data_IF_298424565896
#
_entry.id   IF_298424565896
#
_cell.length_a   1.000
_cell.length_b   1.000
_cell.length_c   1.000
_cell.angle_alpha   90.00
_cell.angle_beta   90.00
_cell.angle_gamma   90.00
#
_symmetry.space_group_name_H-M   'P 1'
#
loop_
_entity.id
_entity.type
_entity.pdbx_description
1 polymer ?
#
# COMPACT_ATOMS: atom_id res chain seq x y z
N UNK A 1 -22.98 -32.56 -6.89
CA UNK A 1 -23.13 -31.32 -5.70
C UNK A 1 -21.54 -31.50 -4.93
N UNK A 2 -20.41 -30.75 -5.42
CA UNK A 2 -18.87 -30.49 -4.94
C UNK A 2 -19.05 -29.68 -3.78
N UNK A 3 -18.04 -29.88 -2.79
CA UNK A 3 -18.37 -28.93 -1.61
C UNK A 3 -16.72 -28.55 -2.02
N UNK A 4 -17.06 -27.23 -1.89
CA UNK A 4 -15.65 -26.40 -1.79
C UNK A 4 -15.65 -25.66 -0.20
N UNK A 5 -14.48 -25.58 0.13
CA UNK A 5 -13.90 -24.96 1.51
C UNK A 5 -13.31 -23.41 0.54
N UNK A 6 -13.74 -22.66 1.38
CA UNK A 6 -13.26 -21.08 0.92
C UNK A 6 -13.43 -20.54 2.65
N UNK A 7 -12.24 -19.89 3.12
CA UNK A 7 -12.22 -19.61 4.44
C UNK A 7 -12.38 -19.79 5.67
N UNK A 8 -12.38 -21.89 5.82
CA UNK A 8 -12.59 -22.18 6.81
C UNK A 8 -14.97 -22.81 6.64
N UNK A 9 -15.00 -21.94 5.68
CA UNK A 9 -16.78 -21.90 5.23
C UNK A 9 -16.50 -23.13 4.37
N UNK A 10 -17.66 -24.20 3.96
CA UNK A 10 -17.86 -25.15 3.15
C UNK A 10 -18.98 -24.58 2.17
N UNK A 11 -19.03 -24.34 1.22
CA UNK A 11 -19.87 -24.10 0.05
C UNK A 11 -20.36 -25.60 -1.19
N UNK A 12 -21.43 -25.62 -0.73
CA UNK A 12 -21.84 -26.68 -1.88
C UNK A 12 -22.21 -25.81 -3.03
N UNK A 13 -21.65 -26.43 -3.90
CA UNK A 13 -22.01 -25.98 -5.45
C UNK A 13 -22.37 -27.26 -6.30
N UNK A 14 -23.17 -26.94 -7.53
CA UNK A 14 -23.91 -28.41 -8.39
C UNK A 14 -22.34 -28.55 -9.56
N UNK A 15 -21.81 -29.77 -9.79
CA UNK A 15 -20.95 -29.98 -10.66
C UNK A 15 -20.89 -29.53 -11.78
N UNK A 16 -21.80 -29.48 -12.58
CA UNK A 16 -22.25 -28.51 -13.76
C UNK A 16 -22.12 -26.53 -13.73
N UNK A 17 -22.02 -26.69 -12.35
CA UNK A 17 -21.75 -25.19 -12.44
C UNK A 17 -20.15 -24.87 -12.48
N UNK A 18 -19.54 -25.89 -11.24
CA UNK A 18 -18.07 -25.29 -10.85
C UNK A 18 -17.62 -25.84 -12.63
N UNK A 19 -17.98 -26.97 -13.24
CA UNK A 19 -17.22 -27.32 -14.78
C UNK A 19 -17.87 -25.66 -15.50
N UNK A 20 -18.97 -25.14 -15.83
CA UNK A 20 -19.09 -24.23 -16.88
C UNK A 20 -18.73 -23.01 -16.04
N UNK A 21 -18.80 -22.61 -14.86
CA UNK A 21 -18.88 -20.98 -14.21
C UNK A 21 -17.59 -20.77 -13.72
N UNK A 22 -16.73 -21.70 -13.40
CA UNK A 22 -15.52 -21.43 -12.27
C UNK A 22 -15.04 -20.46 -11.99
N UNK A 23 -15.15 -19.42 -13.00
CA UNK A 23 -14.80 -17.92 -12.66
C UNK A 23 -15.63 -17.01 -11.94
N UNK A 24 -16.80 -17.57 -12.21
CA UNK A 24 -17.72 -16.95 -11.36
C UNK A 24 -17.87 -17.42 -10.27
N UNK A 25 -17.28 -18.42 -9.99
CA UNK A 25 -17.37 -19.29 -8.88
C UNK A 25 -16.31 -18.28 -8.10
N UNK A 26 -15.02 -18.17 -8.58
CA UNK A 26 -13.73 -17.49 -7.86
C UNK A 26 -14.48 -16.06 -7.62
N UNK A 27 -14.92 -15.28 -8.68
CA UNK A 27 -15.27 -13.87 -8.39
C UNK A 27 -16.63 -14.05 -7.32
N UNK A 28 -17.29 -14.77 -7.04
CA UNK A 28 -18.19 -14.98 -5.80
C UNK A 28 -17.48 -15.23 -4.46
N UNK A 29 -16.72 -16.16 -4.35
CA UNK A 29 -15.72 -16.61 -3.14
C UNK A 29 -15.11 -15.48 -3.01
N UNK A 30 -14.41 -14.50 -3.73
CA UNK A 30 -13.16 -13.68 -3.43
C UNK A 30 -14.54 -12.41 -3.04
N UNK A 31 -15.42 -12.16 -3.50
CA UNK A 31 -15.94 -10.66 -3.31
C UNK A 31 -16.06 -10.43 -1.40
N UNK A 32 -15.69 -9.13 -1.41
CA UNK A 32 -16.25 -8.60 0.05
C UNK A 32 -17.02 -7.94 0.09
N UNK A 33 -18.00 -8.24 -0.59
CA UNK A 33 -19.28 -7.07 -0.66
C UNK A 33 -20.58 -8.23 -0.25
N UNK A 34 -20.49 -9.63 -0.60
CA UNK A 34 -21.25 -10.73 0.07
C UNK A 34 -20.61 -11.24 1.33
N UNK A 35 -21.53 -11.75 2.45
CA UNK A 35 -21.45 -12.49 3.13
C UNK A 35 -21.33 -13.92 2.68
N UNK A 36 -20.78 -14.71 3.54
CA UNK A 36 -20.84 -16.43 3.62
C UNK A 36 -21.99 -16.86 3.42
N UNK A 37 -23.27 -16.25 3.82
CA UNK A 37 -24.68 -16.88 3.79
C UNK A 37 -25.00 -16.34 2.17
N UNK A 38 -25.05 -15.38 1.89
CA UNK A 38 -25.38 -14.33 0.61
C UNK A 38 -24.37 -15.31 -0.10
N UNK A 39 -23.25 -16.06 -0.67
CA UNK A 39 -22.69 -16.68 -1.02
C UNK A 39 -23.34 -17.69 -1.67
N UNK A 40 -23.69 -18.51 -0.40
CA UNK A 40 -24.13 -19.93 -0.78
C UNK A 40 -25.24 -19.44 -1.04
N UNK A 41 -26.15 -18.72 -1.15
CA UNK A 41 -27.65 -18.45 -1.73
C UNK A 41 -27.37 -18.40 -2.40
N UNK A 42 -26.16 -17.50 -3.14
CA UNK A 42 -25.84 -17.30 -4.98
C UNK A 42 -26.08 -18.61 -5.26
N UNK A 43 -25.08 -19.42 -4.94
CA UNK A 43 -24.86 -20.57 -5.85
C UNK A 43 -25.89 -22.18 -5.29
N UNK A 44 -26.57 -21.75 -4.90
CA UNK A 44 -28.66 -22.35 -4.89
C UNK A 44 -29.60 -21.76 -5.80
N UNK A 45 -29.50 -20.42 -6.34
CA UNK A 45 -29.84 -20.04 -7.35
C UNK A 45 -29.45 -19.81 -8.68
N UNK A 46 -28.13 -19.64 -8.81
CA UNK A 46 -27.34 -20.30 -10.04
C UNK A 46 -27.77 -20.74 -10.68
N UNK A 47 -28.75 -21.95 -10.81
CA UNK A 47 -28.85 -23.13 -11.80
C UNK A 47 -30.44 -22.87 -11.97
N UNK A 48 -31.46 -21.88 -11.33
CA UNK A 48 -32.44 -21.20 -11.69
C UNK A 48 -32.31 -19.66 -12.79
N UNK A 49 -31.35 -19.82 -12.65
CA UNK A 49 -30.62 -18.41 -13.25
C UNK A 49 -30.40 -18.52 -14.93
N UNK A 50 -31.03 -17.67 -15.83
CA UNK A 50 -30.74 -17.32 -17.25
C UNK A 50 -29.08 -17.00 -17.73
N UNK A 51 -28.53 -17.69 -18.33
CA UNK A 51 -27.26 -17.25 -18.83
C UNK A 51 -26.80 -15.46 -19.02
N UNK A 52 -28.25 -14.95 -19.44
CA UNK A 52 -28.30 -13.48 -19.45
C UNK A 52 -28.11 -12.86 -17.80
N UNK A 53 -28.55 -13.56 -17.12
CA UNK A 53 -28.60 -13.07 -15.76
C UNK A 53 -27.18 -13.43 -14.88
N UNK A 54 -26.79 -14.45 -15.26
CA UNK A 54 -25.34 -15.01 -14.94
C UNK A 54 -24.36 -14.44 -15.67
N UNK A 55 -24.45 -13.69 -17.04
CA UNK A 55 -23.76 -13.00 -17.38
C UNK A 55 -23.89 -11.51 -16.87
N UNK A 56 -24.59 -10.95 -16.71
CA UNK A 56 -24.95 -9.43 -15.77
C UNK A 56 -24.03 -9.81 -14.46
N UNK A 57 -24.73 -11.11 -13.36
CA UNK A 57 -23.81 -11.22 -12.12
C UNK A 57 -22.08 -11.24 -12.14
N UNK A 58 -21.87 -11.44 -13.46
CA UNK A 58 -20.10 -11.74 -13.65
C UNK A 58 -19.83 -10.33 -14.02
N UNK A 59 -20.44 -9.82 -14.96
CA UNK A 59 -20.09 -8.31 -15.28
C UNK A 59 -19.99 -7.35 -13.96
N UNK A 60 -21.35 -7.59 -12.88
CA UNK A 60 -20.91 -6.20 -11.71
C UNK A 60 -19.73 -7.41 -10.72
N UNK A 61 -19.52 -8.28 -10.65
CA UNK A 61 -18.34 -8.68 -9.99
C UNK A 61 -17.14 -8.65 -10.31
N UNK A 62 -17.04 -8.63 -12.01
CA UNK A 62 -15.75 -8.09 -12.84
C UNK A 62 -15.05 -6.53 -12.28
N UNK A 63 -16.44 -5.89 -12.51
CA UNK A 63 -15.99 -4.25 -12.70
C UNK A 63 -16.08 -3.94 -11.55
N UNK A 64 -16.73 -4.53 -10.67
CA UNK A 64 -16.01 -4.40 -9.06
C UNK A 64 -14.58 -4.63 -8.39
N UNK A 65 -14.68 -5.77 -8.82
CA UNK A 65 -12.80 -6.27 -8.45
C UNK A 65 -11.92 -5.17 -9.40
N UNK A 66 -12.27 -5.06 -10.67
CA UNK A 66 -11.20 -3.95 -11.62
C UNK A 66 -11.20 -2.44 -10.36
N UNK A 67 -12.20 -2.18 -9.98
CA UNK A 67 -12.32 -1.17 -9.36
C UNK A 67 -11.53 -1.06 -8.30
N UNK A 68 -11.77 -2.07 -7.30
CA UNK A 68 -11.00 -2.14 -6.33
C UNK A 68 -9.05 -2.38 -6.36
N UNK A 69 -8.65 -3.36 -7.51
CA UNK A 69 -7.32 -2.85 -8.07
C UNK A 69 -6.62 -1.73 -8.55
N UNK A 70 -8.09 -1.28 -8.89
CA UNK A 70 -7.52 0.19 -9.68
C UNK A 70 -7.21 1.24 -8.42
N UNK A 71 -7.99 0.93 -7.32
CA UNK A 71 -8.26 1.40 -6.00
C UNK A 71 -6.85 1.31 -5.25
N UNK A 72 -6.15 0.61 -5.07
CA UNK A 72 -5.51 -0.26 -4.50
C UNK A 72 -3.84 -0.34 -5.39
N UNK A 73 -4.12 0.33 -6.61
CA UNK A 73 -2.58 0.62 -7.36
C UNK A 73 -2.83 2.10 -6.58
N UNK A 74 -3.45 2.85 -6.83
CA UNK A 74 -3.57 4.10 -6.44
C UNK A 74 -2.95 4.70 -5.16
N UNK A 75 -3.61 3.52 -4.10
CA UNK A 75 -3.12 3.85 -2.53
C UNK A 75 -1.49 3.50 -2.77
N UNK A 76 -1.20 2.39 -3.36
CA UNK A 76 0.20 2.00 -3.08
C UNK A 76 0.74 3.00 -3.86
N UNK A 77 0.78 3.55 -4.95
CA UNK A 77 1.32 4.56 -5.07
C UNK A 77 1.42 6.00 -5.03
N UNK A 78 0.72 6.28 -3.86
CA UNK A 78 0.28 7.52 -2.84
C UNK A 78 1.21 7.06 -1.61
N UNK A 79 1.10 6.07 -1.18
CA UNK A 79 2.23 5.09 0.07
C UNK A 79 3.70 5.52 -0.75
N UNK A 80 3.96 5.03 -1.71
CA UNK A 80 5.09 5.06 -2.37
C UNK A 80 6.15 6.26 -2.25
N UNK A 81 4.74 7.76 -2.98
CA UNK A 81 5.06 8.72 -2.86
C UNK A 81 5.41 9.18 -1.39
N UNK A 82 4.74 9.49 -0.49
CA UNK A 82 4.60 9.46 0.71
C UNK A 82 6.00 9.31 1.57
N UNK A 83 6.42 7.69 1.42
CA UNK A 83 7.40 7.21 1.99
C UNK A 83 8.89 8.17 1.01
N UNK A 84 9.08 8.12 -0.09
CA UNK A 84 10.16 8.91 -1.24
C UNK A 84 9.95 10.47 -0.11
N UNK A 85 8.73 11.20 0.05
CA UNK A 85 8.77 12.37 0.21
C UNK A 85 9.52 12.44 1.96
N UNK A 86 9.08 11.61 2.47
CA UNK A 86 10.00 11.27 3.97
C UNK A 86 11.49 10.89 4.17
N UNK A 87 11.45 10.55 3.16
CA UNK A 87 13.19 10.52 2.77
C UNK A 87 13.93 11.25 2.45
N UNK A 88 13.59 12.26 1.29
CA UNK A 88 13.84 12.98 0.50
C UNK A 88 13.94 14.08 2.04
N UNK A 89 13.24 14.90 3.00
CA UNK A 89 13.06 15.58 4.28
C UNK A 89 13.90 15.21 5.37
N UNK A 90 14.44 14.09 5.31
CA UNK A 90 15.02 12.98 6.45
C UNK A 90 16.12 13.04 5.62
N UNK A 91 16.78 13.51 4.33
CA UNK A 91 18.02 13.59 3.55
C UNK A 91 18.23 15.05 3.77
N UNK A 92 17.49 16.00 3.66
CA UNK A 92 17.65 17.30 3.63
C UNK A 92 17.47 18.05 5.12
N UNK A 93 17.00 16.92 6.50
CA UNK A 93 17.41 17.79 7.62
C UNK A 93 18.98 17.19 8.00
N UNK A 94 19.40 15.78 7.42
CA UNK A 94 20.63 15.82 7.73
C UNK A 94 21.64 16.17 7.29
N UNK A 95 21.39 16.98 6.18
CA UNK A 95 22.45 17.85 4.90
C UNK A 95 22.70 19.43 5.80
N UNK A 96 21.26 19.78 6.20
CA UNK A 96 21.12 20.55 6.80
C UNK A 96 21.67 20.95 8.44
N UNK A 97 21.75 20.06 9.17
CA UNK A 97 22.47 20.01 10.69
C UNK A 97 24.07 19.48 10.54
N UNK A 98 24.24 19.10 9.38
CA UNK A 98 25.47 18.67 8.82
C UNK A 98 26.64 20.05 8.91
N UNK A 99 25.76 20.89 7.73
CA UNK A 99 26.46 22.45 7.13
C UNK A 99 26.22 23.03 8.21
N UNK A 100 25.13 22.78 9.50
CA UNK A 100 25.04 23.91 10.50
C UNK A 100 26.77 23.31 11.53
N UNK A 101 26.69 22.19 11.60
CA UNK A 101 27.63 21.55 12.48
C UNK A 101 29.23 22.09 11.82
N UNK A 102 29.46 21.85 10.65
CA UNK A 102 30.40 22.79 10.20
C UNK A 102 30.57 23.96 9.62
N UNK A 103 29.58 24.90 9.89
CA UNK A 103 30.07 25.97 10.31
C UNK A 103 30.39 26.02 11.78
N UNK A 104 29.39 25.79 12.00
CA UNK A 104 30.01 26.20 14.00
C UNK A 104 31.26 25.80 14.29
N UNK A 105 31.79 24.84 13.75
CA UNK A 105 33.23 24.32 13.93
C UNK A 105 33.94 25.43 12.83
N UNK A 106 33.88 25.62 12.00
CA UNK A 106 34.56 26.60 11.28
C UNK A 106 34.65 27.78 11.76
N UNK A 107 33.74 28.43 12.40
CA UNK A 107 33.20 29.86 13.45
C UNK A 107 34.01 29.42 14.62
N UNK A 108 34.07 28.56 15.30
CA UNK A 108 34.89 27.99 16.54
C UNK A 108 36.45 28.39 15.98
N UNK A 109 37.00 27.48 15.30
CA UNK A 109 38.26 27.78 15.21
C UNK A 109 38.73 29.18 14.24
N UNK A 110 38.47 29.64 13.84
CA UNK A 110 38.72 31.06 13.56
C UNK A 110 38.76 32.05 14.55
N UNK A 111 37.58 31.65 15.38
CA UNK A 111 37.69 32.67 17.09
C UNK A 111 38.81 32.21 18.19
N UNK A 112 39.44 30.78 17.95
CA UNK A 112 40.01 30.28 18.35
C UNK A 112 42.09 30.91 18.30
N UNK A 113 41.87 30.70 16.45
CA UNK A 113 43.02 31.27 15.78
C UNK A 113 42.98 32.98 16.22
N UNK A 114 41.98 33.73 16.16
CA UNK A 114 41.76 35.10 16.55
C UNK A 114 42.57 35.32 17.41
N UNK A 115 41.83 34.34 18.69
CA UNK A 115 42.81 34.85 20.55
C UNK A 115 43.53 34.72 20.38
N UNK A 116 44.73 33.28 19.64
CA UNK A 116 45.91 32.68 19.99
C UNK A 116 46.93 34.17 18.93
N UNK A 117 46.02 34.74 18.17
CA UNK A 117 47.13 35.53 17.45
C UNK A 117 47.19 37.11 18.55
N UNK A 118 45.93 37.53 19.25
CA UNK A 118 46.12 38.56 20.22
C UNK A 118 46.99 38.59 21.17
N UNK A 119 46.85 36.66 21.71
CA UNK A 119 47.87 36.82 22.88
C UNK A 119 49.17 36.63 22.33
N UNK A 120 49.78 36.33 21.63
CA UNK A 120 50.77 36.16 21.14
C UNK A 120 51.54 38.06 20.19
N UNK A 121 50.53 38.68 20.27
CA UNK A 121 51.14 40.39 20.30
C UNK A 121 50.99 40.60 21.50
N UNK A 122 50.11 40.00 22.72
CA UNK A 122 50.36 41.08 23.81
C UNK A 122 51.92 40.13 24.75
N UNK A 123 52.19 39.09 23.97
CA UNK A 123 53.09 38.86 24.76
C UNK A 123 54.79 38.96 24.03
N UNK A 124 54.95 39.88 22.55
CA UNK A 124 55.89 39.99 22.30
C UNK A 124 55.77 41.39 22.55
N UNK A 125 55.12 42.55 23.20
CA UNK A 125 55.05 43.79 23.62
C UNK A 125 55.90 43.99 24.97
N UNK A 126 56.27 42.77 25.49
CA UNK A 126 56.77 42.75 26.83
C UNK A 126 58.11 42.56 27.10
#
# INVERSE_FOLDING_TARGET
MAEINHNGKIFSISDDMQAQYSELIKLILDTESMDNDEKQYWFDIMPSMTNDQIDRLFNILDIEKRKLEALEEKYQTEIKKLNEKHLIEWQEFQMKDSKQKIKDAQAKDNEDEKNADDVLKMLNDL
#
